data_IF_090779909006
#
_entry.id   IF_090779909006
#
_cell.length_a   1.000
_cell.length_b   1.000
_cell.length_c   1.000
_cell.angle_alpha   90.00
_cell.angle_beta   90.00
_cell.angle_gamma   90.00
#
_symmetry.space_group_name_H-M   'P 1'
#
loop_
_entity.id
_entity.type
_entity.pdbx_description
1 polymer ?
#
# COMPACT_ATOMS: atom_id res chain seq x y z
N UNK A 1 -9.25 -10.95 -16.18
CA UNK A 1 -9.53 -9.15 -15.41
C UNK A 1 -8.82 -9.37 -14.46
N UNK A 2 -8.19 -8.58 -13.77
CA UNK A 2 -7.52 -8.27 -12.24
C UNK A 2 -8.96 -7.85 -11.67
N UNK A 3 -8.73 -8.82 -10.14
CA UNK A 3 -9.66 -8.72 -8.95
C UNK A 3 -9.71 -7.15 -8.34
N UNK A 4 -8.05 -7.28 -8.49
CA UNK A 4 -7.33 -5.49 -7.83
C UNK A 4 -6.53 -5.18 -8.82
N UNK A 5 -7.16 -3.45 -9.47
CA UNK A 5 -6.74 -2.87 -9.96
C UNK A 5 -5.77 -1.79 -10.04
N UNK A 6 -5.61 -1.43 -8.62
CA UNK A 6 -4.55 -0.51 -8.59
C UNK A 6 -3.43 -1.19 -7.72
N UNK A 7 -2.54 -0.80 -7.95
CA UNK A 7 -1.16 -0.88 -7.78
C UNK A 7 -0.63 -0.32 -7.04
N UNK A 8 -0.93 -0.20 -5.42
CA UNK A 8 -0.75 0.97 -4.08
C UNK A 8 0.47 1.09 -3.52
N UNK A 9 1.84 1.28 -3.87
CA UNK A 9 2.92 1.32 -3.32
C UNK A 9 3.45 2.98 -2.15
N UNK A 10 3.83 3.25 -1.35
CA UNK A 10 4.33 4.22 -0.60
C UNK A 10 5.40 3.89 0.39
N UNK A 11 6.53 4.90 1.11
CA UNK A 11 7.00 4.35 1.93
C UNK A 11 6.14 5.15 3.64
N UNK A 12 6.61 4.92 4.77
CA UNK A 12 5.77 5.33 5.52
C UNK A 12 7.06 5.61 6.70
N UNK A 13 7.78 7.00 6.97
CA UNK A 13 8.70 7.15 8.05
C UNK A 13 7.99 7.25 9.19
N UNK A 14 8.17 6.78 10.60
CA UNK A 14 7.53 7.06 11.88
C UNK A 14 8.40 6.62 12.68
N UNK A 15 8.04 6.20 13.98
CA UNK A 15 8.72 5.62 15.12
C UNK A 15 8.00 4.19 15.49
N UNK A 16 8.47 2.99 16.09
CA UNK A 16 7.61 2.71 16.24
C UNK A 16 6.72 1.57 15.36
N UNK A 17 7.24 1.53 14.71
CA UNK A 17 6.70 0.51 13.60
C UNK A 17 6.38 -0.59 13.32
N UNK A 18 5.33 -1.63 13.36
CA UNK A 18 5.29 -2.92 13.49
C UNK A 18 5.06 -3.62 11.80
N UNK A 19 5.80 -4.42 11.69
CA UNK A 19 5.25 -5.32 9.95
C UNK A 19 4.05 -6.20 10.07
N UNK A 20 4.10 -6.96 11.44
CA UNK A 20 3.30 -7.79 11.85
C UNK A 20 1.97 -7.06 12.31
N UNK A 21 2.14 -6.07 13.23
CA UNK A 21 0.71 -5.26 12.70
C UNK A 21 0.30 -4.99 11.60
N UNK A 22 0.77 -3.98 10.89
CA UNK A 22 0.52 -3.93 9.46
C UNK A 22 -0.45 -4.45 8.74
N UNK A 23 0.85 -5.88 8.68
CA UNK A 23 0.26 -6.99 7.89
C UNK A 23 -1.59 -7.44 8.42
N UNK A 24 -1.70 -7.68 9.83
CA UNK A 24 -2.64 -7.82 10.73
C UNK A 24 -3.87 -7.14 9.92
N UNK A 25 -3.39 -5.38 9.98
CA UNK A 25 -4.50 -4.89 9.94
C UNK A 25 -5.42 -4.68 8.63
N UNK A 26 -4.41 -4.54 7.53
CA UNK A 26 -4.54 -4.81 6.14
C UNK A 26 -5.64 -6.12 5.82
N UNK A 27 -5.16 -7.06 6.17
CA UNK A 27 -5.64 -8.62 5.98
C UNK A 27 -7.24 -8.60 6.62
N UNK A 28 -7.29 -7.55 7.96
CA UNK A 28 -9.00 -7.67 8.34
C UNK A 28 -9.50 -6.69 8.09
N UNK A 29 -8.93 -5.29 7.35
CA UNK A 29 -9.66 -4.01 7.44
C UNK A 29 -9.71 -3.94 5.66
N UNK A 30 -8.67 -3.85 4.58
CA UNK A 30 -8.75 -3.95 3.24
C UNK A 30 -9.29 -5.28 2.72
N UNK A 31 -9.65 -4.88 1.56
CA UNK A 31 -10.08 -5.69 -0.14
C UNK A 31 -8.99 -5.50 -1.10
N UNK A 32 -8.22 -6.60 -0.68
CA UNK A 32 -6.76 -6.47 -1.80
C UNK A 32 -6.49 -7.51 -1.61
N UNK A 33 -5.09 -7.59 -2.40
CA UNK A 33 -4.33 -8.67 -2.37
C UNK A 33 -2.49 -8.68 -2.76
N UNK A 34 -1.53 -9.48 -2.63
CA UNK A 34 -0.30 -9.02 -2.74
C UNK A 34 0.54 -7.90 -1.72
N UNK A 35 -0.08 -8.26 -0.50
CA UNK A 35 0.85 -7.14 0.45
C UNK A 35 1.96 -7.59 0.76
N UNK A 36 2.77 -6.17 0.38
CA UNK A 36 4.12 -6.65 1.03
C UNK A 36 4.63 -5.22 2.08
N UNK A 37 4.49 -5.76 3.47
CA UNK A 37 5.10 -4.44 4.55
C UNK A 37 6.16 -4.89 4.76
N UNK A 38 7.32 -4.14 4.27
CA UNK A 38 8.79 -4.79 4.94
C UNK A 38 9.50 -3.44 5.07
N UNK A 39 10.41 -3.23 6.01
CA UNK A 39 11.38 -2.81 6.46
C UNK A 39 11.69 -2.55 7.99
N UNK A 40 11.79 -1.82 9.20
CA UNK A 40 11.97 -1.83 10.71
C UNK A 40 11.09 -0.62 11.16
N UNK A 41 11.35 -0.55 12.19
CA UNK A 41 10.88 0.21 13.14
C UNK A 41 10.85 1.88 12.84
N UNK A 42 11.53 2.48 12.25
CA UNK A 42 11.47 3.91 11.47
C UNK A 42 10.79 3.88 10.23
N UNK A 43 11.15 3.25 9.18
CA UNK A 43 10.90 2.73 7.91
C UNK A 43 10.39 1.67 6.93
N UNK A 44 8.92 1.81 6.47
CA UNK A 44 8.49 0.43 6.39
C UNK A 44 7.88 0.92 4.72
N UNK A 45 8.03 0.28 3.63
CA UNK A 45 7.72 0.08 2.45
C UNK A 45 6.21 -0.83 1.96
N UNK A 46 5.30 -0.23 1.64
CA UNK A 46 3.95 -0.89 1.29
C UNK A 46 4.07 -0.92 -0.03
N UNK A 47 3.43 -2.27 -0.11
CA UNK A 47 3.08 -2.88 -1.57
C UNK A 47 1.81 -3.35 -1.69
N UNK A 48 0.81 -2.73 -1.95
CA UNK A 48 -0.88 -3.69 -1.91
C UNK A 48 -1.43 -3.23 -3.52
N UNK A 49 -2.34 -4.38 -3.72
CA UNK A 49 -3.03 -4.28 -4.71
C UNK A 49 -4.63 -3.87 -4.24
N UNK A 50 -5.42 -3.12 -4.89
CA UNK A 50 -7.08 -2.63 -4.08
C UNK A 50 -7.57 -2.08 -5.22
N UNK A 51 -8.79 -1.90 -4.97
CA UNK A 51 -9.66 -1.34 -5.87
C UNK A 51 -10.11 0.32 -4.83
N UNK A 52 -9.57 0.38 -3.37
CA UNK A 52 -9.49 1.85 -2.96
C UNK A 52 -8.29 2.30 -1.95
N UNK A 53 -7.23 2.71 -3.11
CA UNK A 53 -5.89 3.05 -2.39
C UNK A 53 -5.91 4.43 -1.43
N UNK A 54 -7.10 5.08 -1.30
CA UNK A 54 -7.44 6.20 -0.71
C UNK A 54 -7.32 5.56 1.19
N UNK A 55 -7.80 4.49 1.10
CA UNK A 55 -8.14 3.43 2.69
C UNK A 55 -6.78 3.19 2.98
N UNK A 56 -6.05 3.10 1.62
CA UNK A 56 -4.37 2.21 2.40
C UNK A 56 -4.06 3.50 2.57
N UNK A 57 -3.46 5.16 1.78
CA UNK A 57 -3.18 6.27 2.36
C UNK A 57 -3.49 6.65 3.85
N UNK A 58 -5.01 6.27 3.73
CA UNK A 58 -5.61 7.31 4.86
C UNK A 58 -4.74 6.54 6.46
N UNK A 59 -5.10 5.22 6.24
CA UNK A 59 -4.06 4.18 7.42
C UNK A 59 -2.86 4.75 7.50
N UNK A 60 -2.36 4.11 6.25
CA UNK A 60 -0.55 4.60 6.74
C UNK A 60 -0.32 6.06 7.40
N UNK A 61 -1.07 7.23 6.41
CA UNK A 61 -0.48 8.29 7.05
C UNK A 61 -1.24 8.34 8.32
N UNK A 62 -1.60 7.67 9.28
CA UNK A 62 -2.05 7.15 10.44
C UNK A 62 -1.28 6.50 11.25
N UNK A 63 0.04 6.12 10.97
CA UNK A 63 1.19 6.06 11.73
C UNK A 63 2.16 6.22 11.40
N UNK A 64 2.25 7.60 10.55
CA UNK A 64 3.57 8.45 10.63
C UNK A 64 3.35 9.02 9.20
N UNK A 65 4.85 9.76 8.60
CA UNK A 65 4.86 10.59 7.51
C UNK A 65 4.90 9.50 6.10
N UNK A 66 3.76 9.65 5.05
CA UNK A 66 3.84 9.00 3.84
C UNK A 66 4.46 9.90 2.89
N UNK A 67 5.59 9.17 1.72
CA UNK A 67 5.97 10.05 0.82
C UNK A 67 6.13 8.62 0.02
N UNK A 68 6.60 9.40 -1.65
CA UNK A 68 7.19 8.06 -2.71
C UNK A 68 6.24 7.54 -3.13
N UNK A 69 4.78 8.26 -3.06
CA UNK A 69 3.69 7.43 -3.01
C UNK A 69 3.16 6.96 -4.65
N UNK A 70 2.92 6.21 -5.06
CA UNK A 70 2.55 5.30 -6.81
C UNK A 70 1.35 4.70 -5.94
N UNK A 71 0.10 5.49 -7.42
CA UNK A 71 -1.03 4.61 -7.31
C UNK A 71 -1.04 4.07 -9.15
N UNK A 72 -1.02 2.88 -9.48
CA UNK A 72 -0.79 2.76 -10.74
C UNK A 72 -1.73 1.85 -11.00
N UNK A 73 -2.96 2.32 -12.75
CA UNK A 73 -3.69 0.95 -12.49
C UNK A 73 -3.10 0.14 -13.98
N UNK A 74 -2.91 -1.72 -13.08
CA UNK A 74 -2.07 -2.41 -13.75
C UNK A 74 -2.80 -3.23 -15.10
N UNK A 75 -3.80 -2.64 -15.30
CA UNK A 75 -4.62 -3.05 -16.71
C UNK A 75 -4.03 -2.05 -17.67
N UNK A 76 -4.04 -0.73 -17.15
CA UNK A 76 -3.67 0.40 -18.22
C UNK A 76 -1.79 0.17 -18.58
N UNK A 77 -1.50 -0.19 -17.77
CA UNK A 77 0.11 -0.07 -17.49
C UNK A 77 0.43 -1.69 -18.51
N UNK A 78 -0.53 -2.44 -18.44
CA UNK A 78 0.02 -3.87 -19.26
C UNK A 78 -0.48 -3.77 -20.80
N UNK A 79 -1.53 -2.42 -20.89
CA UNK A 79 -1.09 -1.82 -22.37
C UNK A 79 -0.78 -0.62 -22.65
N UNK A 80 0.23 -0.48 -21.69
CA UNK A 80 1.33 0.88 -22.35
C UNK A 80 0.64 2.17 -22.38
N UNK A 81 -0.91 1.87 -21.82
CA UNK A 81 -1.06 3.56 -21.65
C UNK A 81 -0.98 4.18 -20.12
N UNK A 82 -0.86 5.27 -20.16
CA UNK A 82 -0.12 6.47 -19.00
C UNK A 82 -1.15 6.31 -18.10
N UNK A 83 -0.96 6.68 -16.54
CA UNK A 83 -1.84 6.60 -15.65
C UNK A 83 -2.84 5.27 -15.13
#
# INVERSE_FOLDING_TARGET
MLEYKYDTQLLIEGHDLDEDEINDYFEENFKGDCLLAVGDEELIKIHYHTNEPWKVLEYCASLGEIFDIVIEDMDRQARGLKG
#
